data_IF_648140924748
#
_entry.id   IF_648140924748
#
_cell.length_a   1.000
_cell.length_b   1.000
_cell.length_c   1.000
_cell.angle_alpha   90.00
_cell.angle_beta   90.00
_cell.angle_gamma   90.00
#
_symmetry.space_group_name_H-M   'P 1'
#
loop_
_entity.id
_entity.type
_entity.pdbx_description
1 polymer ?
#
# COMPACT_ATOMS: atom_id res chain seq x y z
N UNK A 1 -7.90 -12.38 -15.36
CA UNK A 1 -6.62 -11.36 -15.83
C UNK A 1 -5.41 -11.63 -14.60
N UNK A 2 -4.28 -11.83 -15.21
CA UNK A 2 -3.37 -10.86 -13.97
C UNK A 2 -3.32 -9.89 -14.13
N UNK A 3 -2.76 -9.35 -13.52
CA UNK A 3 -2.86 -7.82 -13.18
C UNK A 3 -1.48 -7.15 -13.72
N UNK A 4 -2.06 -6.18 -13.89
CA UNK A 4 -0.71 -5.19 -14.56
C UNK A 4 -1.14 -3.61 -14.41
N UNK A 5 0.18 -2.90 -14.19
CA UNK A 5 0.44 -1.49 -14.06
C UNK A 5 -0.61 -0.83 -15.20
N UNK A 6 -1.05 0.65 -14.51
CA UNK A 6 -1.49 1.32 -15.55
C UNK A 6 -1.63 2.81 -14.93
N UNK A 7 -1.40 3.99 -15.50
CA UNK A 7 -1.61 5.36 -15.52
C UNK A 7 -2.68 5.80 -15.63
N UNK A 8 -3.08 6.58 -14.49
CA UNK A 8 -4.36 7.29 -14.44
C UNK A 8 -4.67 8.19 -15.78
N UNK A 9 -3.87 8.80 -16.33
CA UNK A 9 -3.85 9.32 -17.96
C UNK A 9 -3.84 8.47 -19.04
N UNK A 10 -4.29 7.27 -18.89
CA UNK A 10 -4.52 6.27 -19.90
C UNK A 10 -2.96 5.57 -20.41
N UNK A 11 -2.26 6.54 -20.97
CA UNK A 11 -0.85 6.46 -21.33
C UNK A 11 -0.02 4.41 -20.91
N UNK A 12 -0.16 4.11 -21.72
CA UNK A 12 0.23 2.66 -21.82
C UNK A 12 1.46 2.52 -20.62
N UNK A 13 1.32 1.56 -19.95
CA UNK A 13 2.15 1.03 -19.14
C UNK A 13 3.15 0.15 -19.04
N UNK A 14 4.19 0.06 -19.69
CA UNK A 14 5.32 -1.12 -19.81
C UNK A 14 6.23 -1.91 -19.28
N UNK A 15 5.58 -0.88 -17.98
CA UNK A 15 6.46 -1.67 -16.54
C UNK A 15 6.17 -2.99 -16.34
N UNK A 16 7.56 -4.39 -15.86
CA UNK A 16 6.88 -5.66 -16.10
C UNK A 16 6.09 -5.64 -14.03
N UNK A 17 5.21 -6.59 -14.10
CA UNK A 17 4.68 -6.82 -12.56
C UNK A 17 6.23 -7.15 -11.51
N UNK A 18 6.74 -6.64 -10.21
CA UNK A 18 7.62 -6.95 -10.16
C UNK A 18 7.13 -7.72 -8.73
N UNK A 19 7.82 -6.76 -7.08
CA UNK A 19 7.37 -7.40 -5.97
C UNK A 19 7.09 -6.00 -5.43
N UNK A 20 6.01 -6.31 -4.00
CA UNK A 20 5.31 -5.20 -3.36
C UNK A 20 5.66 -4.98 -2.13
N UNK A 21 7.10 -4.33 -1.93
CA UNK A 21 7.60 -3.93 -0.87
C UNK A 21 6.99 -2.97 0.20
N UNK A 22 6.42 -3.51 1.78
CA UNK A 22 5.69 -2.81 2.33
C UNK A 22 6.19 -2.35 3.46
N UNK A 23 6.13 -0.89 4.45
CA UNK A 23 6.09 -0.85 5.64
C UNK A 23 4.89 -0.61 6.72
N UNK A 24 5.48 -1.60 7.78
CA UNK A 24 4.21 -1.80 9.22
C UNK A 24 4.59 -0.64 9.80
N UNK A 25 3.88 0.83 10.46
CA UNK A 25 3.77 1.39 11.62
C UNK A 25 4.33 2.85 10.93
N UNK A 26 4.12 3.09 9.65
CA UNK A 26 4.97 4.28 9.32
C UNK A 26 4.13 5.76 10.05
N UNK A 27 2.36 5.22 10.00
CA UNK A 27 1.88 6.28 10.47
C UNK A 27 1.52 6.08 12.16
N UNK A 28 2.08 7.43 12.86
CA UNK A 28 2.16 7.34 14.84
C UNK A 28 0.54 7.04 15.40
N UNK A 29 -0.67 7.32 14.75
CA UNK A 29 -1.97 7.34 15.14
C UNK A 29 -2.00 5.49 14.67
N UNK A 30 -1.92 5.39 13.81
CA UNK A 30 -2.17 3.91 13.46
C UNK A 30 -0.95 3.04 14.69
N UNK A 31 0.04 3.81 14.73
CA UNK A 31 0.89 2.38 15.71
C UNK A 31 0.13 2.92 17.17
N UNK A 32 -0.43 3.89 17.50
CA UNK A 32 -1.00 4.07 18.54
C UNK A 32 -2.42 2.94 18.90
N UNK A 33 -2.85 3.13 18.07
CA UNK A 33 -4.36 2.37 17.56
C UNK A 33 -4.14 0.81 18.07
N UNK A 34 -3.12 0.36 17.67
CA UNK A 34 -2.80 -1.32 17.68
C UNK A 34 -2.13 -1.51 19.20
N UNK A 35 -1.91 -0.38 19.70
CA UNK A 35 -1.20 -0.54 20.96
C UNK A 35 0.97 -0.96 20.68
N UNK A 36 1.02 -1.06 19.73
CA UNK A 36 2.58 -0.69 19.40
C UNK A 36 3.60 0.33 19.77
N UNK A 37 4.49 -0.24 20.10
CA UNK A 37 5.70 1.12 20.40
C UNK A 37 5.91 1.27 18.76
N UNK A 38 6.65 2.78 18.77
CA UNK A 38 6.96 3.84 17.55
C UNK A 38 8.43 3.31 17.07
N UNK A 39 8.76 2.15 15.76
CA UNK A 39 9.75 1.76 15.28
C UNK A 39 10.96 2.47 15.17
N UNK A 40 12.34 1.91 15.90
CA UNK A 40 13.60 2.98 14.97
C UNK A 40 13.69 2.73 13.80
N UNK A 41 13.36 1.89 13.18
CA UNK A 41 13.67 1.62 11.55
C UNK A 41 11.88 0.92 10.96
N UNK A 42 12.48 1.02 10.10
CA UNK A 42 11.03 0.55 8.91
C UNK A 42 10.91 -1.07 9.22
N UNK A 43 9.89 -1.24 9.81
CA UNK A 43 9.24 -2.92 9.67
C UNK A 43 8.46 -2.81 8.13
N UNK A 44 9.76 -3.48 7.50
CA UNK A 44 9.50 -4.12 6.06
C UNK A 44 9.25 -5.31 5.84
N UNK A 45 8.26 -5.99 4.94
CA UNK A 45 7.82 -6.82 4.44
C UNK A 45 7.47 -7.09 2.70
N UNK A 46 7.44 -8.12 2.24
CA UNK A 46 7.24 -7.93 0.84
C UNK A 46 5.78 -8.76 0.64
N UNK A 47 5.04 -8.36 -0.27
CA UNK A 47 3.75 -9.39 -1.08
C UNK A 47 4.43 -9.64 -2.77
N UNK A 48 3.99 -10.84 -2.56
CA UNK A 48 4.20 -11.41 -4.03
C UNK A 48 3.64 -10.85 -5.31
N UNK A 49 3.67 -10.67 -6.36
CA UNK A 49 3.21 -10.40 -7.79
C UNK A 49 1.70 -11.43 -7.32
N UNK A 50 1.58 -12.22 -6.90
CA UNK A 50 0.68 -13.06 -7.41
C UNK A 50 -0.58 -12.50 -6.15
N UNK A 51 -0.46 -11.42 -5.16
CA UNK A 51 -0.90 -10.67 -4.29
C UNK A 51 -1.90 -9.38 -5.23
N UNK A 52 -1.21 -9.00 -6.35
CA UNK A 52 -1.75 -7.70 -6.93
C UNK A 52 -2.86 -8.17 -7.73
N UNK A 53 -4.09 -7.20 -7.13
CA UNK A 53 -5.33 -7.74 -8.22
C UNK A 53 -5.68 -5.73 -8.62
N UNK A 54 -6.62 -5.52 -9.40
CA UNK A 54 -7.09 -4.17 -9.70
C UNK A 54 -8.26 -3.57 -8.73
N UNK A 55 -7.95 -2.36 -8.49
CA UNK A 55 -8.33 -1.61 -7.32
C UNK A 55 -10.13 -1.38 -7.64
N UNK A 56 -10.24 -1.26 -9.06
CA UNK A 56 -11.18 -0.80 -9.70
C UNK A 56 -12.50 -2.01 -10.00
N UNK A 57 -11.91 -3.61 -9.75
CA UNK A 57 -12.47 -4.88 -9.78
C UNK A 57 -12.75 -5.00 -8.50
N UNK A 58 -14.14 -6.10 -8.58
CA UNK A 58 -14.35 -6.51 -7.11
C UNK A 58 -13.71 -7.14 -6.43
N UNK A 59 -13.15 -7.05 -5.11
CA UNK A 59 -12.36 -7.66 -4.65
C UNK A 59 -12.46 -8.96 -4.00
N UNK A 60 -11.83 -9.97 -4.30
CA UNK A 60 -12.04 -11.64 -3.87
C UNK A 60 -11.21 -10.94 -1.97
N UNK A 61 -11.94 -11.48 -1.13
CA UNK A 61 -11.12 -11.34 -0.03
C UNK A 61 -11.15 -13.10 0.87
N UNK A 62 -10.47 -13.47 1.14
CA UNK A 62 -10.66 -14.90 2.23
C UNK A 62 -11.77 -15.37 3.28
N UNK A 63 -12.63 -16.26 2.55
CA UNK A 63 -14.08 -16.26 3.74
C UNK A 63 -13.88 -17.12 4.93
N UNK A 64 -12.77 -18.10 5.28
CA UNK A 64 -12.79 -18.99 5.57
C UNK A 64 -11.49 -19.03 7.00
N UNK A 65 -10.76 -17.77 6.95
CA UNK A 65 -9.28 -17.74 8.13
C UNK A 65 -9.34 -16.22 8.41
N UNK A 66 -10.93 -16.00 8.98
CA UNK A 66 -11.07 -15.11 9.75
C UNK A 66 -11.46 -13.45 9.06
N UNK A 67 -11.03 -12.16 9.65
CA UNK A 67 -11.50 -11.33 9.47
C UNK A 67 -10.30 -10.71 8.48
N UNK A 68 -10.79 -10.22 7.11
CA UNK A 68 -9.96 -9.42 6.16
C UNK A 68 -9.91 -8.24 6.89
N UNK A 69 -8.93 -7.31 6.95
CA UNK A 69 -9.19 -5.35 6.96
C UNK A 69 -8.19 -5.34 5.95
N UNK A 70 -9.17 -3.89 5.76
CA UNK A 70 -8.57 -2.80 5.24
C UNK A 70 -7.27 -1.89 5.25
N UNK A 71 -6.63 -1.72 4.68
CA UNK A 71 -5.32 -0.66 5.17
C UNK A 71 -5.12 0.16 4.01
N UNK A 72 -5.76 1.33 3.85
CA UNK A 72 -5.33 1.82 2.66
C UNK A 72 -3.78 2.91 2.49
N UNK A 73 -3.06 2.53 2.26
CA UNK A 73 -2.13 3.07 1.44
C UNK A 73 -1.50 3.82 0.60
N UNK A 74 -0.74 4.67 0.41
CA UNK A 74 0.20 5.47 -1.02
C UNK A 74 0.65 4.24 -1.48
N UNK A 75 0.31 3.82 -2.84
CA UNK A 75 1.70 3.05 -3.45
C UNK A 75 2.24 3.81 -4.31
N UNK A 76 3.57 3.72 -4.24
CA UNK A 76 5.08 4.26 -5.05
C UNK A 76 5.49 2.94 -6.68
N UNK A 77 4.91 3.28 -7.65
CA UNK A 77 5.09 2.65 -8.58
C UNK A 77 6.52 3.11 -9.08
N UNK A 78 7.32 2.06 -9.06
CA UNK A 78 9.18 2.04 -9.26
C UNK A 78 9.41 2.37 -10.55
N UNK A 79 9.82 3.43 -11.09
CA UNK A 79 10.81 3.59 -12.52
C UNK A 79 11.97 2.86 -12.91
N UNK A 80 12.88 3.70 -11.77
CA UNK A 80 14.05 3.46 -12.24
C UNK A 80 14.64 2.49 -11.02
N UNK A 81 15.70 1.35 -10.98
CA UNK A 81 16.49 0.92 -10.18
C UNK A 81 16.94 1.43 -9.03
N UNK A 82 16.26 0.71 -7.95
CA UNK A 82 17.13 1.86 -6.80
C UNK A 82 17.88 0.16 -6.24
N UNK A 83 19.55 0.89 -5.68
CA UNK A 83 20.24 -0.40 -4.70
C UNK A 83 20.95 0.69 -3.76
N UNK A 84 21.13 0.26 -2.53
CA UNK A 84 21.90 1.10 -1.88
C UNK A 84 21.64 2.74 -1.75
N UNK A 85 20.83 3.38 -2.10
CA UNK A 85 20.71 4.48 -2.92
C UNK A 85 20.93 5.49 -1.55
N UNK A 86 21.24 6.98 -2.38
CA UNK A 86 20.99 7.90 -1.13
C UNK A 86 19.10 8.47 -1.55
N UNK A 87 19.08 8.80 -0.27
CA UNK A 87 17.69 9.94 -0.08
C UNK A 87 16.90 10.79 -0.86
N UNK A 88 18.48 11.21 -1.52
CA UNK A 88 18.24 12.37 -2.21
C UNK A 88 18.06 11.84 -4.01
N UNK A 89 18.15 10.60 -4.17
CA UNK A 89 18.08 9.96 -5.33
C UNK A 89 16.56 9.10 -5.55
N UNK A 90 16.18 8.68 -4.48
CA UNK A 90 15.09 7.85 -4.32
C UNK A 90 13.76 8.48 -5.61
N UNK A 91 13.46 9.97 -5.33
CA UNK A 91 12.50 10.57 -5.59
C UNK A 91 12.13 10.66 -7.27
N UNK A 92 13.51 10.60 -7.89
CA UNK A 92 13.80 10.42 -9.35
C UNK A 92 13.08 9.07 -9.94
N UNK A 93 13.39 8.16 -8.83
CA UNK A 93 12.65 6.60 -9.61
C UNK A 93 11.86 6.37 -9.54
N UNK A 94 10.43 7.47 -9.24
CA UNK A 94 9.04 7.17 -8.87
C UNK A 94 8.48 7.33 -10.61
N UNK A 95 7.77 6.52 -11.05
CA UNK A 95 7.18 6.71 -11.96
C UNK A 95 5.67 7.18 -12.12
N UNK A 96 5.13 6.71 -10.53
CA UNK A 96 3.90 7.30 -10.22
C UNK A 96 3.35 7.27 -9.11
N UNK A 97 2.02 7.72 -8.64
CA UNK A 97 1.71 7.47 -7.26
C UNK A 97 0.02 6.53 -7.49
N UNK A 98 -0.11 5.87 -6.16
CA UNK A 98 -1.50 5.35 -6.32
C UNK A 98 -1.91 5.49 -5.30
N UNK A 99 -2.65 4.60 -5.18
CA UNK A 99 -3.65 3.94 -3.77
C UNK A 99 -3.64 2.50 -3.78
N UNK A 100 -3.50 1.32 -2.58
CA UNK A 100 -3.47 0.44 -2.76
C UNK A 100 -4.40 -0.03 -1.12
N UNK A 101 -4.61 -1.19 -1.41
CA UNK A 101 -4.83 -1.56 0.13
C UNK A 101 -4.16 -3.17 0.63
N UNK A 102 -3.56 -2.45 1.51
CA UNK A 102 -2.74 -3.88 1.99
C UNK A 102 -3.60 -4.75 2.90
N UNK A 103 -4.20 -5.85 2.19
CA UNK A 103 -5.74 -6.57 2.99
C UNK A 103 -4.37 -7.09 3.69
N UNK A 104 -5.39 -7.58 5.27
CA UNK A 104 -4.55 -8.28 6.14
C UNK A 104 -5.30 -9.13 7.03
N UNK A 105 -5.42 -10.08 6.90
CA UNK A 105 -5.89 -11.32 7.52
C UNK A 105 -5.42 -10.72 9.02
N UNK A 106 -6.17 -10.27 10.35
CA UNK A 106 -6.05 -9.34 11.40
C UNK A 106 -5.40 -10.49 12.53
N UNK A 107 -6.49 -11.45 12.61
CA UNK A 107 -6.46 -12.20 13.56
C UNK A 107 -5.33 -13.50 13.39
N UNK A 108 -4.70 -13.88 12.22
CA UNK A 108 -4.19 -14.28 11.86
C UNK A 108 -2.48 -13.97 11.98
N UNK A 109 -2.30 -12.90 11.49
CA UNK A 109 -1.11 -11.48 11.48
C UNK A 109 -0.69 -11.62 13.41
N UNK A 110 -1.68 -11.30 14.15
CA UNK A 110 -1.60 -11.52 15.66
C UNK A 110 -1.11 -12.56 15.98
N UNK A 111 -1.81 -14.09 15.96
CA UNK A 111 -0.95 -14.74 16.42
C UNK A 111 0.55 -15.43 15.80
N UNK A 112 0.60 -15.00 14.22
CA UNK A 112 2.28 -15.46 13.78
C UNK A 112 3.11 -14.32 14.64
N UNK A 113 2.14 -12.76 15.05
CA UNK A 113 3.47 -12.13 15.83
C UNK A 113 3.79 -12.54 17.02
N UNK A 114 2.62 -13.23 17.87
CA UNK A 114 2.98 -14.20 19.06
C UNK A 114 3.93 -15.18 18.78
N UNK A 115 4.08 -15.80 18.16
CA UNK A 115 4.84 -16.53 17.80
C UNK A 115 6.32 -16.77 17.68
N UNK A 116 6.51 -15.30 16.78
CA UNK A 116 7.49 -14.88 16.27
C UNK A 116 7.72 -15.31 15.06
N UNK A 117 6.48 -15.62 14.04
CA UNK A 117 6.61 -16.53 13.06
C UNK A 117 6.31 -15.12 11.46
N UNK A 118 6.92 -15.37 10.68
CA UNK A 118 6.45 -14.72 9.57
C UNK A 118 5.13 -14.61 8.40
N UNK A 119 5.24 -13.54 8.33
CA UNK A 119 3.49 -12.89 7.42
C UNK A 119 2.88 -12.88 6.69
N UNK A 120 3.40 -13.73 5.83
CA UNK A 120 3.23 -14.02 4.68
C UNK A 120 1.97 -14.60 4.42
N UNK A 121 1.24 -15.36 5.30
CA UNK A 121 0.07 -16.04 5.43
C UNK A 121 -0.89 -15.00 5.63
N UNK A 122 -0.30 -13.78 6.13
CA UNK A 122 -1.56 -12.99 6.75
C UNK A 122 -1.46 -11.95 5.68
N UNK A 123 -0.58 -11.47 4.86
CA UNK A 123 -0.30 -10.32 4.43
C UNK A 123 -0.42 -10.51 2.88
N UNK A 124 0.93 -11.91 2.39
CA UNK A 124 1.00 -12.37 1.21
C UNK A 124 -0.06 -13.09 0.55
N UNK A 125 -1.60 -13.70 0.77
CA UNK A 125 -2.31 -14.35 0.18
C UNK A 125 -2.74 -13.64 -1.38
N UNK A 126 -3.04 -14.53 -2.00
CA UNK A 126 -3.53 -13.79 -3.21
C UNK A 126 -4.91 -13.25 -3.51
N UNK A 127 -4.67 -11.78 -4.15
CA UNK A 127 -5.31 -10.76 -4.41
C UNK A 127 -5.24 -9.29 -3.04
N UNK A 128 -4.17 -9.85 -2.51
CA UNK A 128 -3.85 -9.08 -1.02
C UNK A 128 -3.48 -7.97 -1.11
N UNK A 129 -3.22 -7.46 -2.56
CA UNK A 129 -2.90 -6.16 -2.52
C UNK A 129 -3.93 -5.87 -4.02
N UNK A 130 -4.95 -5.02 -3.21
CA UNK A 130 -6.07 -3.95 -4.78
C UNK A 130 -4.46 -3.20 -4.99
N UNK A 131 -4.68 -2.44 -6.08
CA UNK A 131 -3.89 -1.25 -6.73
C UNK A 131 -4.88 -0.85 -7.16
N UNK A 132 -4.87 0.99 -7.86
CA UNK A 132 -5.19 1.18 -8.53
C UNK A 132 -4.36 2.01 -9.35
N UNK A 133 -5.42 2.23 -10.58
CA UNK A 133 -4.35 3.27 -11.65
C UNK A 133 -3.19 3.76 -10.90
N UNK A 134 -1.93 4.78 -11.09
CA UNK A 134 -0.91 5.35 -10.72
C UNK A 134 -0.91 7.21 -11.45
N UNK A 135 -1.31 7.59 -10.50
CA UNK A 135 -0.68 9.18 -11.29
C UNK A 135 0.52 9.09 -11.69
N UNK A 136 0.93 10.00 -12.79
CA UNK A 136 2.17 9.73 -13.36
C UNK A 136 2.71 10.61 -12.31
N UNK A 137 4.07 10.47 -11.61
CA UNK A 137 4.98 11.28 -10.91
C UNK A 137 4.72 12.63 -11.94
N UNK A 138 5.47 13.29 -12.26
CA UNK A 138 5.37 14.45 -13.36
C UNK A 138 4.05 15.21 -13.10
N UNK A 139 2.84 14.61 -12.68
CA UNK A 139 1.62 15.31 -12.64
C UNK A 139 1.35 15.46 -11.14
N UNK A 140 1.92 15.21 -10.42
CA UNK A 140 2.08 15.39 -8.43
C UNK A 140 2.79 16.33 -8.56
N UNK A 141 2.64 17.53 -7.34
CA UNK A 141 3.34 18.46 -7.03
C UNK A 141 4.16 17.63 -6.07
N UNK A 142 3.98 18.36 -4.91
CA UNK A 142 3.97 17.56 -3.31
C UNK A 142 4.14 16.92 -2.77
N UNK A 143 4.45 15.02 -2.40
CA UNK A 143 4.19 14.19 -2.31
C UNK A 143 3.51 14.60 -0.90
N UNK A 144 4.17 15.15 -0.26
CA UNK A 144 4.13 15.55 1.49
C UNK A 144 2.60 16.22 1.65
N UNK A 145 1.70 16.68 0.43
CA UNK A 145 0.53 17.34 0.79
C UNK A 145 -0.53 16.66 0.30
N UNK A 146 -0.47 15.12 0.10
CA UNK A 146 -1.07 14.21 -0.48
C UNK A 146 -1.65 13.82 0.55
N UNK A 147 -3.31 13.96 0.44
CA UNK A 147 -3.98 13.13 1.36
C UNK A 147 -4.97 12.05 0.92
N UNK A 148 -5.39 10.77 1.42
CA UNK A 148 -5.55 9.17 1.43
C UNK A 148 -6.75 9.43 2.09
N UNK A 149 -7.88 8.96 1.79
CA UNK A 149 -8.95 8.80 2.44
C UNK A 149 -9.78 7.42 1.59
N UNK A 150 -10.34 6.92 2.74
CA UNK A 150 -11.21 5.67 1.98
C UNK A 150 -12.43 5.98 2.99
N UNK A 151 -13.54 5.72 2.39
CA UNK A 151 -14.92 5.47 2.80
C UNK A 151 -15.33 3.82 2.74
N UNK A 152 -16.11 3.37 3.47
CA UNK A 152 -16.88 2.45 3.52
C UNK A 152 -18.31 2.34 3.83
N UNK A 153 -19.13 1.73 2.77
CA UNK A 153 -20.63 2.14 2.98
C UNK A 153 -21.11 4.04 2.87
N UNK A 154 -20.00 4.96 2.41
CA UNK A 154 -20.67 6.23 2.37
C UNK A 154 -20.05 6.83 3.53
N UNK A 155 -19.26 5.91 4.99
CA UNK A 155 -18.93 6.22 6.05
C UNK A 155 -17.08 6.52 5.69
N UNK A 156 -16.64 8.20 6.28
CA UNK A 156 -15.21 7.93 6.20
C UNK A 156 -14.96 6.94 7.11
N UNK A 157 -13.87 5.62 6.61
CA UNK A 157 -12.96 5.19 7.71
C UNK A 157 -11.63 5.55 7.58
N UNK A 158 -10.87 5.67 6.88
CA UNK A 158 -10.02 6.08 7.20
C UNK A 158 -9.71 7.85 6.56
N UNK A 159 -8.69 8.23 6.87
CA UNK A 159 -8.23 9.63 6.55
C UNK A 159 -6.77 10.16 7.07
N UNK A 160 -5.84 10.53 6.00
CA UNK A 160 -4.41 10.60 6.49
C UNK A 160 -3.57 11.42 5.32
N UNK A 161 -2.80 12.49 5.85
CA UNK A 161 -1.64 13.00 5.19
C UNK A 161 -0.47 12.48 5.05
N UNK A 162 0.07 12.14 4.10
CA UNK A 162 1.12 12.03 3.64
C UNK A 162 2.53 12.31 4.41
N UNK A 163 2.06 14.18 4.90
CA UNK A 163 2.81 14.53 5.38
C UNK A 163 3.17 14.13 7.04
N UNK A 164 2.24 12.92 7.63
CA UNK A 164 1.99 12.10 9.07
C UNK A 164 3.08 11.16 8.50
N UNK A 165 3.86 10.61 7.34
CA UNK A 165 4.47 9.85 7.59
C UNK A 165 5.86 10.30 8.99
N UNK A 166 5.83 8.41 9.96
CA UNK A 166 7.34 8.48 10.67
C UNK A 166 8.39 8.56 10.17
N UNK A 167 8.49 7.89 8.39
CA UNK A 167 9.37 7.29 7.93
C UNK A 167 9.01 8.27 6.13
N UNK A 168 9.28 9.53 6.06
CA UNK A 168 9.31 10.20 4.39
C UNK A 168 9.46 9.03 3.74
N UNK A 169 9.25 9.22 2.23
CA UNK A 169 9.40 8.61 1.16
C UNK A 169 10.83 8.80 0.86
N UNK A 170 11.67 9.48 1.23
CA UNK A 170 12.94 9.61 0.41
C UNK A 170 13.65 8.30 1.20
N UNK A 171 14.02 8.65 2.53
CA UNK A 171 14.10 8.02 3.55
C UNK A 171 13.99 6.81 3.33
N UNK A 172 12.21 6.28 3.39
CA UNK A 172 12.19 5.23 3.40
C UNK A 172 12.42 4.22 1.98
N UNK A 173 12.68 4.70 0.69
CA UNK A 173 12.72 4.15 -0.18
C UNK A 173 14.86 3.85 -0.17
N UNK A 174 15.38 4.53 0.72
CA UNK A 174 16.57 4.81 0.60
C UNK A 174 16.90 3.61 1.69
N UNK A 175 16.50 3.42 2.49
CA UNK A 175 16.51 2.33 3.92
C UNK A 175 16.30 1.05 3.36
N UNK A 176 14.76 0.62 2.13
CA UNK A 176 14.24 -0.65 1.12
C UNK A 176 15.61 -0.87 0.57
N UNK A 177 16.33 0.17 -0.02
CA UNK A 177 17.27 -0.33 -0.94
C UNK A 177 18.58 -0.88 -0.30
N UNK A 178 18.63 -0.83 1.02
CA UNK A 178 20.07 -1.12 1.28
C UNK A 178 19.80 -2.79 1.87
N UNK A 179 18.51 -3.33 1.49
CA UNK A 179 18.06 -4.75 2.04
C UNK A 179 17.25 -5.21 0.86
N UNK A 180 17.22 -4.55 -0.29
CA UNK A 180 16.12 -5.22 -1.47
C UNK A 180 16.22 -3.95 -2.39
N UNK A 181 17.10 -4.85 -3.57
CA UNK A 181 17.41 -3.60 -4.70
C UNK A 181 15.61 -3.74 -5.45
N UNK A 182 15.14 -2.26 -5.40
CA UNK A 182 13.84 -2.07 -6.15
C UNK A 182 13.44 -2.16 -7.52
N UNK A 183 13.24 -2.57 -8.35
CA UNK A 183 13.53 -2.66 -9.93
C UNK A 183 12.34 -2.34 -10.61
N UNK A 184 12.27 -1.34 -11.60
CA UNK A 184 11.76 -0.94 -12.25
C UNK A 184 10.06 -2.03 -12.24
N UNK A 185 9.11 -1.37 -12.10
CA UNK A 185 7.45 -2.26 -11.61
C UNK A 185 7.38 -2.61 -10.81
N UNK A 186 8.57 -2.64 -9.59
CA UNK A 186 8.35 -3.25 -7.94
C UNK A 186 7.00 -1.97 -7.60
N UNK A 187 6.48 -2.27 -6.28
CA UNK A 187 5.41 -1.45 -6.21
C UNK A 187 6.17 -1.01 -4.47
N UNK A 188 6.01 -0.09 -3.56
CA UNK A 188 6.40 -0.13 -2.39
C UNK A 188 4.86 0.71 -1.62
N UNK A 189 4.66 0.20 -0.55
CA UNK A 189 3.64 0.53 -0.62
C UNK A 189 3.73 1.49 1.54
N UNK A 190 3.48 2.84 1.79
CA UNK A 190 4.11 3.51 2.62
C UNK A 190 3.52 3.28 4.41
N UNK A 191 3.20 2.42 4.47
CA UNK A 191 2.33 2.37 5.58
C UNK A 191 0.56 2.82 5.78
N UNK A 192 -0.34 2.49 6.43
CA UNK A 192 -1.17 3.05 6.47
C UNK A 192 -1.48 3.87 7.39
N UNK A 193 -3.22 4.97 7.45
CA UNK A 193 -3.10 5.50 8.56
C UNK A 193 -4.27 5.34 9.76
N UNK A 194 -4.53 5.71 11.09
CA UNK A 194 -5.65 5.27 11.49
C UNK A 194 -6.97 5.03 10.97
N UNK A 195 -7.36 3.91 11.74
CA UNK A 195 -9.06 3.55 11.12
C UNK A 195 -8.83 2.47 10.21
N UNK A 196 -8.47 1.46 10.58
CA UNK A 196 -8.26 0.08 9.69
C UNK A 196 -9.29 -1.12 10.84
N UNK A 197 -10.11 -1.57 9.40
CA UNK A 197 -11.19 -2.08 9.96
C UNK A 197 -11.82 -3.42 9.22
N UNK A 198 -12.27 -4.50 9.62
CA UNK A 198 -12.49 -5.63 8.90
C UNK A 198 -13.56 -5.33 7.69
N UNK A 199 -13.50 -6.01 6.39
CA UNK A 199 -14.43 -5.97 5.27
C UNK A 199 -15.22 -6.99 4.75
N UNK A 200 -16.39 -6.79 5.00
CA UNK A 200 -17.72 -7.94 4.69
C UNK A 200 -18.15 -8.12 3.28
N UNK A 201 -18.57 -9.27 2.52
CA UNK A 201 -18.97 -9.26 1.35
C UNK A 201 -20.20 -8.44 1.15
N UNK A 202 -20.18 -7.95 0.34
CA UNK A 202 -21.54 -6.77 -0.22
C UNK A 202 -20.96 -5.27 0.10
N UNK A 203 -19.78 -4.75 0.60
CA UNK A 203 -19.43 -3.55 1.20
C UNK A 203 -18.75 -2.84 0.07
N UNK A 204 -19.13 -1.89 0.04
CA UNK A 204 -18.55 -0.90 -1.19
C UNK A 204 -17.65 0.27 -0.40
N UNK A 205 -16.51 0.00 -1.47
CA UNK A 205 -15.42 1.12 -1.30
C UNK A 205 -15.04 2.00 -2.03
N UNK A 206 -14.80 3.33 -1.58
CA UNK A 206 -14.77 4.33 -2.25
C UNK A 206 -13.41 4.90 -1.69
N UNK A 207 -11.86 4.92 -2.38
CA UNK A 207 -10.95 5.61 -1.86
C UNK A 207 -10.48 6.81 -3.00
N UNK A 208 -9.97 7.64 -2.13
CA UNK A 208 -9.44 8.98 -3.01
C UNK A 208 -8.15 9.38 -2.22
N UNK A 209 -7.14 9.69 -3.57
CA UNK A 209 -6.10 10.60 -3.14
C UNK A 209 -5.99 11.73 -3.67
N UNK A 210 -6.28 12.51 -3.17
CA UNK A 210 -6.07 14.72 -2.66
C UNK A 210 -7.19 14.98 -4.15
N UNK A 211 -7.78 14.71 -4.64
CA UNK A 211 -8.65 14.50 -5.53
C UNK A 211 -8.36 14.44 -7.34
N UNK A 212 -6.64 14.07 -6.98
CA UNK A 212 -6.10 13.64 -8.50
C UNK A 212 -6.29 12.13 -8.63
N UNK A 213 -7.12 11.42 -8.05
CA UNK A 213 -7.63 10.10 -8.07
C UNK A 213 -8.54 9.32 -7.31
N UNK A 214 -10.05 8.86 -7.72
CA UNK A 214 -11.09 8.30 -7.17
C UNK A 214 -11.22 6.87 -7.83
N UNK A 215 -10.97 6.30 -6.85
CA UNK A 215 -11.60 4.58 -7.57
C UNK A 215 -12.53 4.18 -6.45
N UNK A 216 -13.84 3.46 -6.92
CA UNK A 216 -14.92 2.04 -6.38
C UNK A 216 -14.62 1.20 -6.61
N UNK A 217 -14.88 0.29 -5.83
CA UNK A 217 -15.04 -1.06 -5.99
C UNK A 217 -15.95 -1.78 -4.66
N UNK A 218 -16.63 -3.04 -5.08
CA UNK A 218 -17.02 -4.00 -4.02
C UNK A 218 -16.32 -4.76 -3.28
N UNK A 219 -16.44 -5.39 -2.50
CA UNK A 219 -15.95 -6.56 -1.68
C UNK A 219 -16.90 -7.59 -2.09
N UNK A 220 -15.79 -8.94 -2.93
CA UNK A 220 -16.77 -9.46 -3.24
C UNK A 220 -17.79 -10.16 -2.70
#
# INVERSE_FOLDING_TARGET
>A
MLYQHRFSDDRPCELPNGKIVCVGRNYAEHARELNNPIPKQPLLFIKPSTALAALDQPLAIPRDRGECHHELELALLIGQPLSEARAEETLAAIAGYGLALDLTLRELQSQLKEKGQPWERAKAFDGACPVSAFVPAAAVGDWKALRLQLQRNGALQQDGQCRDMLFPIEALLADISQSFTLLPGDIVLTGTPAGVGPLNPGDRLRCELDGLLTVETTVG
#
